data_IF_505241079103
#
_entry.id   IF_505241079103
#
_cell.length_a   1.000
_cell.length_b   1.000
_cell.length_c   1.000
_cell.angle_alpha   90.00
_cell.angle_beta   90.00
_cell.angle_gamma   90.00
#
_symmetry.space_group_name_H-M   'P 1'
#
loop_
_entity.id
_entity.type
_entity.pdbx_description
1 polymer ?
#
# COMPACT_ATOMS: atom_id res chain seq x y z
N UNK A 1 -15.61 -9.30 -6.08
CA UNK A 1 -14.30 -7.87 -6.18
C UNK A 1 -13.73 -7.75 -7.21
N UNK A 2 -13.77 -6.58 -7.63
CA UNK A 2 -12.81 -6.34 -8.59
C UNK A 2 -10.85 -5.89 -8.48
N UNK A 3 -10.00 -5.98 -9.22
CA UNK A 3 -8.33 -5.64 -9.07
C UNK A 3 -8.72 -4.36 -7.93
N UNK A 4 -9.28 -3.20 -8.92
CA UNK A 4 -9.15 -1.72 -8.41
C UNK A 4 -9.94 -1.28 -7.07
N UNK A 5 -11.33 -2.14 -6.71
CA UNK A 5 -11.61 -2.47 -5.46
C UNK A 5 -10.55 -3.62 -4.29
N UNK A 6 -10.00 -4.37 -5.00
CA UNK A 6 -8.89 -4.59 -3.65
C UNK A 6 -7.64 -4.30 -3.46
N UNK A 7 -7.12 -3.24 -4.59
CA UNK A 7 -6.33 -2.30 -4.85
C UNK A 7 -6.17 -1.15 -3.70
N UNK A 8 -7.57 -0.72 -3.83
CA UNK A 8 -8.32 0.41 -2.66
C UNK A 8 -8.32 -0.21 -1.13
N UNK A 9 -8.65 -1.37 -1.20
CA UNK A 9 -8.48 -1.83 0.05
C UNK A 9 -7.30 -1.83 0.84
N UNK A 10 -6.31 -2.55 0.32
CA UNK A 10 -4.68 -2.42 0.59
C UNK A 10 -4.45 -1.18 0.48
N UNK A 11 -4.66 -0.05 -0.09
CA UNK A 11 -4.15 1.16 0.75
C UNK A 11 -5.01 1.63 1.91
N UNK A 12 -5.90 1.42 2.13
CA UNK A 12 -7.05 1.65 2.65
C UNK A 12 -6.27 1.22 4.40
N UNK A 13 -6.06 0.45 4.35
CA UNK A 13 -5.26 -0.82 4.97
C UNK A 13 -4.02 -0.06 5.51
N UNK A 14 -3.75 0.92 5.02
CA UNK A 14 -2.03 1.04 5.09
C UNK A 14 -2.44 2.74 5.28
N UNK A 15 -3.12 3.53 5.26
CA UNK A 15 -3.88 4.80 5.12
C UNK A 15 -3.32 5.23 7.22
N UNK A 16 -3.56 4.42 7.83
CA UNK A 16 -3.17 5.35 9.32
C UNK A 16 -1.76 5.33 9.46
N UNK A 17 -1.20 4.42 8.35
CA UNK A 17 0.59 4.49 8.48
C UNK A 17 1.45 5.66 8.05
N UNK A 18 0.70 5.28 6.48
CA UNK A 18 0.99 7.01 5.49
C UNK A 18 0.49 8.24 6.39
N UNK A 19 -0.72 8.21 6.78
CA UNK A 19 -0.99 9.58 7.48
C UNK A 19 -0.01 9.69 8.59
N UNK A 20 0.08 8.42 9.33
CA UNK A 20 1.54 8.94 10.95
C UNK A 20 2.63 9.33 10.42
N UNK A 21 2.86 9.49 9.16
CA UNK A 21 4.36 10.12 8.45
C UNK A 21 4.62 10.78 8.11
N UNK A 22 3.64 11.08 7.01
CA UNK A 22 2.95 12.25 6.51
C UNK A 22 2.43 13.73 7.30
N UNK A 23 2.73 13.44 8.62
CA UNK A 23 2.15 14.62 9.77
C UNK A 23 3.41 14.60 10.26
N UNK A 24 3.97 15.74 9.72
CA UNK A 24 5.64 16.01 10.31
C UNK A 24 5.30 17.25 11.13
N UNK A 25 6.43 17.85 11.86
CA UNK A 25 6.37 18.15 13.09
C UNK A 25 5.65 20.00 12.57
N UNK A 26 6.62 20.11 11.43
CA UNK A 26 5.62 21.79 10.76
C UNK A 26 4.38 21.34 10.20
N UNK A 27 3.38 20.52 10.13
CA UNK A 27 2.51 20.01 9.62
C UNK A 27 2.20 19.06 8.68
N UNK A 28 1.46 18.56 7.86
CA UNK A 28 0.87 17.75 7.07
C UNK A 28 1.54 17.69 5.52
N UNK A 29 2.47 16.95 5.48
CA UNK A 29 2.97 17.01 4.16
C UNK A 29 2.12 16.30 3.17
N UNK A 30 1.16 17.38 2.18
CA UNK A 30 0.43 16.23 1.38
C UNK A 30 1.19 15.67 -0.11
N UNK A 31 2.16 16.07 -0.33
CA UNK A 31 3.12 15.27 -1.41
C UNK A 31 3.71 13.98 -1.06
N UNK A 32 4.28 13.85 0.76
CA UNK A 32 4.51 12.40 1.45
C UNK A 32 3.61 11.81 1.53
N UNK A 33 2.76 12.32 1.50
CA UNK A 33 1.06 11.61 1.73
C UNK A 33 1.33 10.80 0.27
N UNK A 34 0.87 11.79 -0.82
CA UNK A 34 1.19 11.11 -2.16
C UNK A 34 2.07 9.80 -2.79
N UNK A 35 3.14 10.11 -2.27
CA UNK A 35 4.50 9.29 -2.56
C UNK A 35 4.33 8.20 -2.06
N UNK A 36 3.76 8.21 -0.47
CA UNK A 36 3.76 6.76 0.22
C UNK A 36 2.28 5.93 -0.41
N UNK A 37 1.32 6.47 -1.15
CA UNK A 37 0.48 6.10 -2.00
C UNK A 37 0.74 5.30 -2.82
N UNK A 38 2.25 6.10 -3.54
CA UNK A 38 2.68 5.53 -4.81
C UNK A 38 2.70 4.28 -4.77
N UNK A 39 4.24 4.36 -3.26
CA UNK A 39 4.90 3.58 -3.07
C UNK A 39 4.26 2.12 -2.98
N UNK A 40 2.98 2.13 -2.05
CA UNK A 40 2.07 1.44 -1.99
C UNK A 40 1.58 0.21 -2.84
N UNK A 41 1.00 1.32 -4.13
CA UNK A 41 0.68 0.70 -5.47
C UNK A 41 1.94 -0.18 -5.77
N UNK A 42 3.09 0.45 -5.86
CA UNK A 42 3.82 -0.17 -6.33
C UNK A 42 4.88 -1.31 -5.73
N UNK A 43 4.21 -1.05 -4.48
CA UNK A 43 4.53 -2.76 -3.63
C UNK A 43 3.49 -3.35 -4.37
N UNK A 44 2.36 -3.42 -3.94
CA UNK A 44 1.51 -4.17 -4.43
C UNK A 44 1.45 -5.11 -6.22
N UNK A 45 1.72 -4.45 -7.10
CA UNK A 45 1.99 -4.72 -8.01
C UNK A 45 3.69 -5.54 -8.31
N UNK A 46 4.79 -5.24 -7.62
CA UNK A 46 5.51 -6.03 -7.90
C UNK A 46 6.09 -6.89 -6.52
N UNK A 47 4.78 -7.27 -5.75
CA UNK A 47 4.77 -8.31 -4.78
C UNK A 47 4.71 -9.76 -6.14
N UNK A 48 5.63 -10.55 -5.73
CA UNK A 48 5.63 -11.42 -6.39
C UNK A 48 4.69 -12.99 -5.62
N UNK A 49 3.58 -12.93 -6.59
CA UNK A 49 2.57 -13.16 -5.66
C UNK A 49 2.77 -14.68 -6.05
N UNK A 50 3.10 -15.36 -7.44
CA UNK A 50 3.23 -17.03 -7.69
C UNK A 50 4.01 -17.70 -6.80
N UNK A 51 5.28 -16.76 -6.66
CA UNK A 51 6.56 -17.28 -6.06
C UNK A 51 6.08 -17.73 -4.05
N UNK A 52 5.13 -16.15 -3.82
CA UNK A 52 4.96 -16.27 -2.07
C UNK A 52 3.64 -17.69 -2.22
N UNK A 53 2.62 -18.00 -3.03
CA UNK A 53 2.05 -18.87 -3.43
C UNK A 53 1.86 -20.01 -3.28
N UNK A 54 3.26 -20.39 -4.28
CA UNK A 54 4.18 -21.60 -4.40
C UNK A 54 5.07 -21.59 -3.16
N UNK A 55 5.36 -21.03 -2.15
CA UNK A 55 6.13 -21.15 -0.96
C UNK A 55 5.55 -21.40 0.56
N UNK A 56 4.02 -20.98 0.33
CA UNK A 56 3.06 -21.11 1.51
C UNK A 56 2.04 -22.26 1.15
N UNK A 57 2.15 -23.33 0.43
CA UNK A 57 1.08 -24.27 0.00
C UNK A 57 -0.87 -23.59 -0.01
N UNK A 58 -0.85 -22.61 -0.50
CA UNK A 58 -2.46 -22.07 -0.58
C UNK A 58 -2.75 -22.62 -1.82
N UNK A 59 -3.08 -23.60 -1.88
CA UNK A 59 -4.26 -24.40 -3.18
C UNK A 59 -5.23 -24.79 -1.61
#
# INVERSE_FOLDING_TARGET
MSEREAIQLIVEMYRPLMLKYANLNTGFDDDLYQEFVCCVISCIFKFPFEKWNAENDLD
#
